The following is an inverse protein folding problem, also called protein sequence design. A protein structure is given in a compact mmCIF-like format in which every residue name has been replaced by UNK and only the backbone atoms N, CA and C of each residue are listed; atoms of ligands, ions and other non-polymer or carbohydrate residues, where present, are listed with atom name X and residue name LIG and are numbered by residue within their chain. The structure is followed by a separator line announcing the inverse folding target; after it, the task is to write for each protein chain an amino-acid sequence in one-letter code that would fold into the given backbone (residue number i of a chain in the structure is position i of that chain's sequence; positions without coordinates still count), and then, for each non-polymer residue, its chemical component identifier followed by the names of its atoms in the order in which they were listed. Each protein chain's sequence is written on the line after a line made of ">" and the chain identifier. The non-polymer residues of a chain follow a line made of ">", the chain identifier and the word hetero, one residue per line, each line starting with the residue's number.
data_IF_204811740431
#
_entry.id   IF_204811740431
#
_cell.length_a   1.000
_cell.length_b   1.000
_cell.length_c   1.000
_cell.angle_alpha   90.00
_cell.angle_beta   90.00
_cell.angle_gamma   90.00
#
_symmetry.space_group_name_H-M   'P 1'
#
loop_
_entity.id
_entity.type
_entity.pdbx_description
1 polymer ?
#
# COMPACT_ATOMS: atom_id res chain seq x y z
N UNK A 1 11.77 -0.02 -12.83
CA UNK A 1 10.84 0.96 -13.07
C UNK A 1 10.56 1.04 -11.50
N UNK A 2 10.27 2.33 -11.11
CA UNK A 2 9.74 2.54 -9.79
C UNK A 2 7.95 3.38 -10.56
N UNK A 3 7.10 2.84 -9.35
CA UNK A 3 6.15 3.10 -9.48
C UNK A 3 5.15 3.75 -7.91
N UNK A 4 4.28 4.90 -8.15
CA UNK A 4 3.77 5.52 -7.19
C UNK A 4 3.70 7.08 -7.59
N UNK A 5 2.82 7.33 -6.47
CA UNK A 5 2.34 8.80 -6.46
C UNK A 5 3.73 9.93 -6.30
N UNK A 6 3.63 10.95 -6.53
CA UNK A 6 4.45 12.36 -6.41
C UNK A 6 4.61 12.41 -4.87
N UNK A 7 6.02 12.07 -4.37
CA UNK A 7 6.34 12.50 -3.31
C UNK A 7 6.13 11.13 -2.11
N UNK A 8 6.21 9.92 -2.93
CA UNK A 8 6.08 8.35 -2.29
C UNK A 8 7.47 7.87 -1.88
N UNK A 9 8.41 8.81 -2.56
CA UNK A 9 10.08 8.38 -1.78
C UNK A 9 10.84 7.55 -2.86
N UNK A 10 10.00 7.25 -4.65
CA UNK A 10 10.87 6.69 -5.32
C UNK A 10 12.30 7.48 -5.92
N UNK A 11 12.37 8.65 -6.24
CA UNK A 11 13.81 9.85 -6.39
C UNK A 11 14.42 9.12 -5.32
N UNK A 12 14.21 9.68 -3.81
CA UNK A 12 15.49 8.90 -2.50
C UNK A 12 15.62 7.54 -3.07
N UNK A 13 14.71 6.57 -3.09
CA UNK A 13 15.05 4.90 -3.10
C UNK A 13 16.25 4.99 -4.65
N UNK A 14 15.94 6.22 -5.32
CA UNK A 14 16.78 5.29 -6.80
C UNK A 14 17.94 6.57 -7.00
N UNK A 15 18.12 7.47 -6.16
CA UNK A 15 19.13 8.00 -6.03
C UNK A 15 20.30 7.21 -5.29
N UNK A 16 19.45 6.67 -3.90
CA UNK A 16 20.36 5.82 -3.01
C UNK A 16 20.80 4.86 -3.52
N UNK A 17 20.19 3.96 -4.44
CA UNK A 17 20.28 2.86 -5.27
C UNK A 17 21.64 3.06 -6.44
N UNK A 18 21.83 4.33 -7.03
CA UNK A 18 22.61 4.72 -7.86
C UNK A 18 24.22 5.07 -7.17
N UNK A 19 24.10 6.07 -5.68
CA UNK A 19 24.85 6.11 -4.80
C UNK A 19 25.51 4.53 -4.78
N UNK A 20 24.94 3.64 -3.76
CA UNK A 20 25.17 2.27 -3.16
C UNK A 20 26.11 1.62 -4.42
N UNK A 21 25.98 2.01 -5.22
CA UNK A 21 26.56 0.92 -6.53
C UNK A 21 27.89 1.46 -7.28
N UNK A 22 28.60 0.64 -8.20
CA UNK A 22 29.74 1.40 -8.08
C UNK A 22 29.58 2.48 -9.18
N UNK A 23 30.93 3.19 -9.18
CA UNK A 23 30.40 4.21 -10.20
C UNK A 23 30.39 4.27 -11.97
N UNK A 24 29.27 4.07 -12.33
CA UNK A 24 28.66 3.94 -13.54
C UNK A 24 28.30 2.81 -13.86
N UNK A 25 28.13 2.21 -13.20
CA UNK A 25 27.13 0.33 -13.16
C UNK A 25 25.83 1.00 -13.32
N UNK A 26 24.71 1.67 -12.74
CA UNK A 26 23.53 2.65 -12.28
C UNK A 26 23.51 3.40 -12.87
N UNK A 27 22.44 3.72 -14.11
CA UNK A 27 22.16 5.23 -14.31
C UNK A 27 20.44 5.01 -13.87
N UNK A 28 20.15 6.62 -14.02
CA UNK A 28 19.17 7.13 -12.90
C UNK A 28 18.61 7.62 -14.37
N UNK A 29 17.21 7.85 -14.83
CA UNK A 29 16.38 8.36 -16.04
C UNK A 29 14.84 8.59 -15.52
N UNK A 30 14.81 10.07 -15.25
CA UNK A 30 13.69 10.77 -15.17
C UNK A 30 13.18 11.99 -15.82
N UNK A 31 12.11 11.92 -16.27
CA UNK A 31 11.31 12.46 -17.06
C UNK A 31 11.46 14.42 -17.04
N UNK A 32 10.96 14.52 -15.33
CA UNK A 32 11.44 15.67 -14.22
C UNK A 32 12.76 16.38 -14.85
N UNK A 33 13.57 15.80 -14.55
CA UNK A 33 15.13 15.68 -15.24
C UNK A 33 15.01 16.80 -16.42
N UNK A 34 14.53 15.41 -17.53
CA UNK A 34 14.95 15.75 -19.05
C UNK A 34 13.74 16.88 -19.12
N UNK A 35 12.72 16.94 -18.64
CA UNK A 35 12.06 18.73 -18.81
C UNK A 35 12.90 19.80 -18.57
N UNK A 36 13.73 19.89 -17.46
CA UNK A 36 14.39 20.90 -17.27
C UNK A 36 15.66 21.09 -18.06
N UNK A 37 16.31 19.71 -17.94
CA UNK A 37 17.61 19.38 -19.11
C UNK A 37 17.00 20.22 -21.03
N UNK A 38 15.96 19.92 -21.07
CA UNK A 38 15.32 20.01 -22.96
C UNK A 38 14.58 21.09 -22.72
N UNK A 39 13.90 21.52 -21.68
CA UNK A 39 13.06 22.53 -22.21
C UNK A 39 13.01 23.57 -20.74
N UNK A 40 13.67 23.72 -20.38
CA UNK A 40 14.00 24.89 -18.84
C UNK A 40 12.35 24.81 -18.18
N UNK A 41 11.58 23.55 -18.22
CA UNK A 41 10.94 23.06 -17.51
C UNK A 41 9.21 24.12 -17.93
N UNK A 42 9.56 24.19 -19.28
CA UNK A 42 8.53 25.18 -19.77
C UNK A 42 8.12 24.16 -20.59
N UNK A 43 6.78 23.28 -19.80
CA UNK A 43 6.19 22.22 -19.67
C UNK A 43 4.78 22.42 -21.10
N UNK A 44 5.03 21.74 -22.39
CA UNK A 44 3.29 22.19 -22.81
C UNK A 44 3.00 20.50 -23.47
N UNK A 45 2.22 20.11 -23.43
CA UNK A 45 1.35 18.67 -23.86
C UNK A 45 2.39 18.69 -25.48
N UNK A 46 2.94 19.31 -25.95
CA UNK A 46 3.38 18.76 -27.49
C UNK A 46 5.07 18.56 -27.26
N UNK A 47 5.60 18.68 -25.93
CA UNK A 47 7.04 18.62 -25.39
C UNK A 47 6.82 17.40 -24.59
N UNK A 48 5.91 17.13 -24.25
CA UNK A 48 5.59 15.84 -23.89
C UNK A 48 6.67 14.52 -24.33
N UNK A 49 5.46 14.68 -25.61
CA UNK A 49 5.73 13.63 -26.65
C UNK A 49 7.37 13.18 -26.78
N UNK A 50 8.18 14.74 -27.05
CA UNK A 50 9.78 14.61 -27.01
C UNK A 50 10.71 14.54 -25.61
N UNK A 51 10.27 14.40 -24.41
CA UNK A 51 10.82 14.21 -23.03
C UNK A 51 10.53 12.47 -23.36
N UNK A 52 9.03 12.09 -23.75
CA UNK A 52 9.43 10.43 -23.40
C UNK A 52 9.96 9.92 -24.39
N UNK A 53 10.47 10.22 -25.51
CA UNK A 53 11.22 9.69 -26.77
C UNK A 53 12.60 10.34 -26.29
N UNK A 54 12.98 10.78 -25.64
CA UNK A 54 14.58 11.31 -24.99
C UNK A 54 14.85 10.42 -24.32
N UNK A 55 13.51 9.89 -23.30
CA UNK A 55 13.93 9.27 -22.01
C UNK A 55 14.07 7.53 -22.45
N UNK A 56 12.92 7.03 -23.86
CA UNK A 56 13.02 5.90 -23.98
C UNK A 56 14.20 5.44 -25.03
N UNK A 57 14.87 6.74 -25.51
CA UNK A 57 16.38 6.86 -26.29
C UNK A 57 17.34 6.43 -25.37
N UNK A 58 17.62 7.31 -23.98
CA UNK A 58 18.55 7.06 -22.83
C UNK A 58 18.24 5.53 -22.26
N UNK A 59 16.95 4.78 -21.90
CA UNK A 59 17.25 3.56 -21.81
C UNK A 59 17.70 2.50 -22.49
N UNK A 60 17.52 2.65 -24.23
CA UNK A 60 17.73 1.85 -24.88
C UNK A 60 19.21 2.16 -25.09
N UNK A 61 19.94 3.11 -24.50
CA UNK A 61 21.68 3.86 -25.09
C UNK A 61 21.96 2.77 -23.61
N UNK A 62 21.72 3.13 -22.97
CA UNK A 62 22.45 2.52 -21.56
C UNK A 62 22.18 0.51 -21.07
N UNK A 63 20.92 0.58 -21.77
CA UNK A 63 20.67 -1.10 -21.66
C UNK A 63 21.35 -1.55 -22.60
N UNK A 64 21.73 -1.17 -23.89
CA UNK A 64 22.42 -1.56 -24.85
C UNK A 64 24.11 -1.74 -24.46
N UNK A 65 24.49 -0.62 -23.56
CA UNK A 65 25.68 -0.82 -22.64
C UNK A 65 25.50 -1.73 -21.80
N UNK A 66 24.93 -2.56 -21.34
CA UNK A 66 25.23 -3.28 -20.13
C UNK A 66 24.45 -2.86 -19.01
N UNK A 67 24.07 -1.60 -19.11
CA UNK A 67 23.44 -0.85 -17.65
C UNK A 67 22.70 -1.35 -17.23
N UNK A 68 22.82 -1.28 -15.71
CA UNK A 68 21.31 -1.29 -14.73
C UNK A 68 20.44 0.51 -15.52
N UNK A 69 19.39 0.48 -15.73
CA UNK A 69 18.51 1.72 -15.69
C UNK A 69 17.22 1.59 -14.55
N UNK A 70 17.79 2.99 -14.02
CA UNK A 70 16.56 3.26 -12.66
C UNK A 70 15.62 4.29 -13.72
N UNK A 71 14.21 4.05 -13.62
CA UNK A 71 13.40 5.15 -14.29
C UNK A 71 12.13 4.64 -13.06
N UNK A 72 12.59 6.35 -12.47
CA UNK A 72 11.55 6.76 -11.01
C UNK A 72 10.72 7.78 -11.22
N UNK A 73 10.26 8.02 -12.67
CA UNK A 73 8.50 8.79 -13.07
C UNK A 73 7.45 8.12 -11.75
N UNK A 74 6.87 8.59 -11.90
CA UNK A 74 5.49 8.05 -11.29
C UNK A 74 4.49 6.89 -11.68
N UNK A 75 4.76 6.77 -13.05
CA UNK A 75 5.14 5.94 -13.84
C UNK A 75 3.17 4.86 -13.25
N UNK A 76 2.11 5.40 -12.98
CA UNK A 76 0.67 5.28 -12.37
C UNK A 76 0.20 4.94 -13.79
N UNK A 77 0.32 5.22 -14.99
CA UNK A 77 -0.81 5.10 -16.21
C UNK A 77 -0.04 4.09 -16.68
N UNK A 78 -1.59 3.34 -16.78
CA UNK A 78 -1.56 1.96 -17.61
C UNK A 78 -0.31 1.61 -18.75
N UNK A 79 -0.32 2.45 -19.59
CA UNK A 79 0.25 2.38 -20.75
C UNK A 79 2.54 2.37 -20.05
N UNK A 80 2.73 2.59 -19.29
CA UNK A 80 3.84 3.14 -19.06
C UNK A 80 4.95 1.55 -18.89
N UNK A 81 3.99 0.85 -18.17
CA UNK A 81 4.76 -0.69 -17.63
C UNK A 81 5.07 -1.69 -18.78
N UNK A 82 4.36 -1.73 -19.72
CA UNK A 82 4.00 -2.43 -21.09
C UNK A 82 5.25 -1.79 -21.89
N UNK A 83 5.51 -0.66 -21.90
CA UNK A 83 6.48 0.09 -22.82
C UNK A 83 7.70 -0.29 -22.02
N UNK A 84 8.49 0.18 -20.68
CA UNK A 84 9.37 -0.16 -20.42
C UNK A 84 9.49 -1.28 -20.46
N UNK A 85 8.76 -2.10 -19.80
CA UNK A 85 8.29 -4.08 -20.25
C UNK A 85 9.32 -4.07 -21.90
N UNK A 86 8.85 -3.96 -22.82
CA UNK A 86 9.14 -4.44 -23.92
C UNK A 86 10.50 -3.29 -24.41
N UNK A 87 10.73 -1.81 -23.62
CA UNK A 87 12.39 -1.75 -24.34
C UNK A 87 13.15 -2.44 -23.63
N UNK A 88 12.71 -3.17 -22.02
CA UNK A 88 13.94 -4.35 -21.70
C UNK A 88 14.35 -5.20 -22.25
N UNK A 89 12.64 -5.92 -22.66
CA UNK A 89 12.61 -7.26 -23.74
C UNK A 89 13.59 -6.96 -24.99
N UNK A 90 13.90 -5.71 -25.79
CA UNK A 90 14.27 -5.18 -26.70
C UNK A 90 16.14 -5.18 -26.75
N UNK A 91 16.25 -5.34 -25.52
CA UNK A 91 17.92 -5.64 -25.23
C UNK A 91 17.86 -6.38 -24.18
N UNK A 92 17.40 -7.54 -23.88
CA UNK A 92 17.93 -8.88 -23.67
C UNK A 92 17.76 -8.54 -21.84
N UNK A 93 17.76 -7.45 -21.29
CA UNK A 93 17.25 -7.17 -20.03
C UNK A 93 15.96 -7.62 -18.99
N UNK A 94 16.25 -7.50 -17.83
CA UNK A 94 15.10 -8.43 -16.71
C UNK A 94 14.60 -6.84 -16.24
N UNK A 95 13.40 -6.96 -16.15
CA UNK A 95 12.82 -5.83 -16.10
C UNK A 95 11.88 -6.42 -14.36
N UNK A 96 11.91 -5.27 -13.66
CA UNK A 96 11.68 -5.19 -12.25
C UNK A 96 10.79 -4.17 -11.96
N UNK A 97 9.81 -4.22 -11.17
CA UNK A 97 8.81 -2.94 -11.01
C UNK A 97 9.20 -2.54 -9.03
N UNK A 98 9.60 -1.65 -8.77
CA UNK A 98 9.82 -1.16 -7.43
C UNK A 98 8.21 -0.90 -6.82
N UNK A 99 7.55 -1.22 -6.28
CA UNK A 99 5.76 -0.81 -6.15
C UNK A 99 5.48 0.63 -4.76
N UNK A 100 5.66 1.66 -5.14
CA UNK A 100 5.47 2.90 -4.26
C UNK A 100 3.80 3.19 -3.84
N UNK A 101 2.75 2.17 -4.53
CA UNK A 101 1.54 3.20 -4.61
C UNK A 101 0.47 2.71 -3.19
N UNK A 102 1.46 2.09 -2.41
CA UNK A 102 1.04 1.48 -0.94
C UNK A 102 1.34 2.92 0.22
N UNK A 103 2.49 3.73 -0.19
CA UNK A 103 2.53 4.74 0.65
C UNK A 103 1.60 5.50 0.74
N UNK A 104 1.23 5.98 1.99
CA UNK A 104 -0.32 6.51 2.46
C UNK A 104 -0.33 8.31 1.54
N UNK A 105 -1.56 8.29 1.40
CA UNK A 105 -1.32 9.25 0.40
C UNK A 105 -1.18 10.68 1.36
N UNK A 106 -1.94 11.01 2.80
CA UNK A 106 -1.25 11.96 3.34
C UNK A 106 -0.01 11.87 3.65
N UNK A 107 0.83 10.76 3.86
CA UNK A 107 2.42 10.68 3.83
C UNK A 107 3.18 11.45 2.57
N UNK A 108 2.56 11.26 1.03
CA UNK A 108 2.55 11.95 -0.21
C UNK A 108 2.31 13.66 -0.24
N UNK A 109 1.29 13.19 0.60
CA UNK A 109 0.73 15.20 0.66
C UNK A 109 1.99 16.36 1.83
N UNK A 110 2.17 15.21 2.75
CA UNK A 110 2.76 16.03 4.16
C UNK A 110 4.24 15.98 3.21
N UNK A 111 4.97 15.38 2.33
CA UNK A 111 6.58 15.39 1.97
C UNK A 111 6.60 16.34 0.74
N UNK A 112 5.25 16.24 -0.05
CA UNK A 112 5.04 17.15 -1.05
C UNK A 112 5.11 18.82 -0.51
N UNK A 113 4.47 18.81 0.45
CA UNK A 113 4.46 19.99 1.07
C UNK A 113 5.70 20.79 1.70
N UNK A 114 6.26 19.75 2.07
CA UNK A 114 7.82 20.09 2.39
C UNK A 114 8.98 20.28 1.36
N UNK A 115 8.78 20.05 -0.22
CA UNK A 115 9.35 20.21 -1.31
C UNK A 115 9.35 21.81 -2.03
N UNK A 116 10.19 22.05 -2.20
CA UNK A 116 10.76 23.40 -3.12
C UNK A 116 9.85 23.46 -4.44
N UNK A 117 9.94 21.72 -4.92
CA UNK A 117 8.92 21.52 -6.72
C UNK A 117 7.95 20.66 -6.11
N UNK A 118 7.27 21.32 -5.23
CA UNK A 118 5.50 20.66 -4.87
C UNK A 118 4.89 20.75 -5.86
N UNK A 119 4.41 19.81 -6.33
CA UNK A 119 3.24 19.41 -7.30
C UNK A 119 2.10 20.03 -6.66
N UNK A 120 1.50 19.84 -5.80
CA UNK A 120 0.38 20.68 -5.35
C UNK A 120 -0.47 19.54 -4.59
N UNK A 121 -1.85 19.44 -3.63
CA UNK A 121 -2.20 18.41 -3.06
C UNK A 121 -3.39 18.20 -4.49
N UNK A 122 -3.79 18.82 -5.41
CA UNK A 122 -4.97 18.81 -6.28
C UNK A 122 -4.19 17.71 -7.15
N UNK A 123 -2.86 17.81 -7.66
CA UNK A 123 -2.56 17.03 -8.43
C UNK A 123 -2.12 15.86 -7.76
N UNK A 124 -2.02 15.40 -6.73
CA UNK A 124 -1.76 14.32 -6.01
C UNK A 124 -3.01 13.23 -6.01
N UNK A 125 -3.66 14.17 -5.20
CA UNK A 125 -5.16 13.42 -5.06
C UNK A 125 -6.11 13.22 -6.41
N UNK A 126 -5.65 13.88 -7.95
CA UNK A 126 -5.98 13.38 -8.85
C UNK A 126 -5.60 12.41 -9.29
N UNK A 127 -4.24 12.40 -9.00
CA UNK A 127 -3.19 10.92 -9.61
C UNK A 127 -3.49 9.70 -8.47
N UNK A 128 -3.85 10.06 -7.37
CA UNK A 128 -4.79 8.86 -6.23
C UNK A 128 -6.20 8.03 -6.70
N UNK A 129 -6.93 9.64 -6.99
CA UNK A 129 -8.17 8.60 -7.44
C UNK A 129 -7.97 8.34 -8.80
N UNK A 130 -7.28 8.12 -9.82
CA UNK A 130 -7.14 8.13 -11.07
C UNK A 130 -6.38 6.65 -10.91
N UNK A 131 -5.38 6.68 -10.47
CA UNK A 131 -4.91 5.50 -10.72
C UNK A 131 -4.71 4.39 -9.23
N UNK A 132 -4.48 4.58 -8.31
CA UNK A 132 -4.91 4.06 -7.06
C UNK A 132 -6.16 3.90 -6.88
N UNK A 133 -6.98 4.70 -6.49
CA UNK A 133 -8.84 4.50 -6.33
C UNK A 133 -9.45 3.62 -6.89
N UNK A 134 -9.02 3.74 -8.11
CA UNK A 134 -9.85 3.58 -9.75
C UNK A 134 -9.45 2.43 -9.73
N UNK A 135 -8.13 1.43 -9.19
CA UNK A 135 -7.84 0.10 -9.57
C UNK A 135 -8.18 -0.61 -8.67
N UNK A 136 -9.40 -0.21 -7.56
CA UNK A 136 -10.30 -0.96 -7.05
C UNK A 136 -11.03 -1.59 -7.11
N UNK A 137 -11.47 -2.84 -7.91
CA UNK A 137 -12.13 -3.91 -8.31
C UNK A 137 -13.20 -3.61 -7.69
N UNK A 138 -14.62 -3.61 -8.52
CA UNK A 138 -16.10 -3.80 -8.10
C UNK A 138 -15.99 -4.90 -6.77
N UNK A 139 -16.77 -4.29 -5.69
CA UNK A 139 -17.03 -5.49 -4.79
C UNK A 139 -17.69 -6.82 -5.23
N UNK A 140 -17.03 -7.16 -5.04
CA UNK A 140 -16.99 -8.93 -4.86
C UNK A 140 -18.07 -9.62 -3.97
N UNK A 141 -18.72 -10.26 -4.09
CA UNK A 141 -19.49 -11.08 -3.26
C UNK A 141 -19.25 -12.75 -2.99
N UNK A 142 -18.21 -13.87 -2.89
CA UNK A 142 -17.76 -14.67 -2.65
C UNK A 142 -18.82 -15.81 -1.94
N UNK A 143 -18.87 -17.05 -2.37
CA UNK A 143 -19.32 -18.31 -1.75
C UNK A 143 -19.42 -18.11 -0.55
N UNK A 144 -19.86 -18.69 0.08
CA UNK A 144 -19.47 -19.32 1.78
C UNK A 144 -20.47 -18.41 2.45
N UNK A 145 -20.22 -18.73 4.86
CA UNK A 145 -20.92 -18.11 5.22
C UNK A 145 -20.46 -17.05 5.24
N UNK A 146 -21.85 -16.07 5.85
CA UNK A 146 -21.71 -14.53 5.96
C UNK A 146 -20.42 -14.13 7.02
N UNK A 147 -19.54 -13.49 6.51
CA UNK A 147 -18.41 -12.62 7.97
C UNK A 147 -18.35 -11.67 7.35
N UNK A 148 -18.05 -10.49 8.80
CA UNK A 148 -17.16 -9.57 8.45
C UNK A 148 -15.58 -9.93 8.90
N UNK A 149 -14.55 -8.87 8.92
CA UNK A 149 -12.83 -8.61 8.90
C UNK A 149 -13.08 -7.71 9.68
N UNK A 150 -12.27 -7.85 10.79
CA UNK A 150 -11.96 -6.89 12.03
C UNK A 150 -10.75 -6.50 11.97
N UNK A 151 -10.30 -5.67 12.53
CA UNK A 151 -8.29 -5.50 12.57
C UNK A 151 -9.07 -4.94 14.33
N UNK A 152 -7.67 -5.01 14.97
CA UNK A 152 -7.32 -4.80 15.97
C UNK A 152 -7.20 -3.07 16.78
N UNK A 153 -6.06 -3.43 16.43
CA UNK A 153 -4.97 -2.04 17.03
C UNK A 153 -5.23 -1.08 15.92
N UNK A 154 -6.19 -0.12 16.69
CA UNK A 154 -6.42 1.34 16.05
C UNK A 154 -8.01 1.29 15.42
N UNK A 155 -8.51 0.07 15.44
CA UNK A 155 -9.78 -0.12 14.92
C UNK A 155 -10.77 -0.80 16.20
N UNK A 156 -10.58 -2.22 16.91
CA UNK A 156 -11.47 -2.11 18.20
C UNK A 156 -10.93 -2.13 18.93
N UNK A 157 -9.78 -1.73 19.56
CA UNK A 157 -8.66 -2.16 20.40
C UNK A 157 -8.05 -0.60 20.44
N UNK A 158 -8.30 0.58 20.90
CA UNK A 158 -7.08 1.25 21.56
C UNK A 158 -5.88 1.53 22.41
N UNK A 159 -4.73 1.70 21.86
CA UNK A 159 -3.45 1.27 22.97
C UNK A 159 -3.85 2.44 23.94
N UNK A 160 -3.36 1.90 25.48
CA UNK A 160 -3.72 2.58 26.80
C UNK A 160 -2.28 2.44 27.17
N UNK A 161 -1.57 3.60 26.89
CA UNK A 161 -0.62 3.94 27.45
C UNK A 161 0.76 3.06 27.04
N UNK A 162 0.51 2.23 26.06
CA UNK A 162 1.83 1.27 25.50
C UNK A 162 2.40 1.70 23.55
N UNK A 163 2.98 1.15 23.82
CA UNK A 163 3.45 1.58 22.33
C UNK A 163 3.20 0.48 21.34
N UNK A 164 3.20 0.68 19.67
CA UNK A 164 2.62 -0.43 18.71
C UNK A 164 3.22 -1.52 19.19
N UNK A 165 4.25 -2.01 19.39
CA UNK A 165 4.88 -2.96 19.45
C UNK A 165 5.33 -3.37 20.93
N UNK A 166 4.71 -3.39 21.82
CA UNK A 166 4.58 -3.54 23.39
C UNK A 166 3.62 -4.47 23.51
N UNK A 167 3.74 -5.32 23.05
CA UNK A 167 2.42 -6.31 23.42
C UNK A 167 2.43 -6.89 25.13
N UNK A 168 3.12 -6.58 26.06
CA UNK A 168 3.11 -6.92 27.20
C UNK A 168 1.82 -6.45 28.05
N UNK A 169 1.01 -5.64 27.43
CA UNK A 169 -0.17 -4.47 28.09
C UNK A 169 -1.35 -4.40 26.83
N UNK A 170 -1.26 -5.79 26.32
CA UNK A 170 -2.43 -6.11 25.42
C UNK A 170 -3.67 -5.79 26.07
N UNK A 171 -3.58 -6.73 27.03
CA UNK A 171 -4.96 -6.92 27.88
C UNK A 171 -5.63 -5.68 28.68
N UNK A 172 -5.04 -4.32 28.21
CA UNK A 172 -4.80 -3.14 29.39
C UNK A 172 -5.80 -2.31 28.04
N UNK A 173 -5.74 -2.55 26.71
CA UNK A 173 -6.36 -1.49 25.64
C UNK A 173 -7.89 -1.45 25.55
N UNK A 174 -8.26 -0.46 25.41
CA UNK A 174 -9.48 0.26 25.49
C UNK A 174 -10.59 -0.16 24.50
N UNK A 175 -11.65 -0.86 24.94
CA UNK A 175 -12.42 -0.78 23.70
C UNK A 175 -13.06 0.19 22.89
N UNK A 176 -13.14 0.24 21.61
CA UNK A 176 -14.21 0.91 20.60
C UNK A 176 -15.41 0.29 20.64
N UNK A 177 -16.32 1.23 21.12
CA UNK A 177 -17.70 0.68 21.80
C UNK A 177 -18.49 0.86 20.06
N UNK A 178 -18.08 2.30 19.36
CA UNK A 178 -18.63 2.56 18.04
C UNK A 178 -18.41 0.52 17.27
N UNK A 179 -17.19 0.22 17.35
CA UNK A 179 -16.80 -0.30 16.03
C UNK A 179 -17.12 -2.27 17.45
N UNK A 180 -17.33 -2.26 18.23
CA UNK A 180 -17.96 -3.25 19.26
C UNK A 180 -19.41 -2.93 18.54
N UNK A 181 -20.37 -2.28 18.58
CA UNK A 181 -21.43 -2.32 18.20
C UNK A 181 -21.93 -2.77 16.75
N UNK A 182 -21.18 -2.48 15.93
CA UNK A 182 -21.09 -2.82 14.97
C UNK A 182 -20.85 -4.43 14.68
N UNK A 183 -20.00 -4.73 15.62
CA UNK A 183 -19.97 -6.27 15.65
C UNK A 183 -20.98 -7.14 16.00
N UNK A 184 -21.53 -6.67 17.19
CA UNK A 184 -22.51 -7.00 17.88
C UNK A 184 -23.97 -7.42 17.04
N UNK A 185 -23.93 -6.68 16.57
CA UNK A 185 -25.12 -6.52 14.94
C UNK A 185 -25.06 -7.30 14.02
N UNK A 186 -23.14 -7.83 13.48
CA UNK A 186 -22.93 -8.53 12.86
C UNK A 186 -23.52 -10.13 13.26
N UNK A 187 -23.01 -9.98 14.70
CA UNK A 187 -23.07 -10.99 15.15
C UNK A 187 -24.44 -11.66 15.53
N UNK A 188 -26.35 -10.55 15.93
CA UNK A 188 -27.02 -10.70 15.50
C UNK A 188 -27.54 -10.96 14.31
N UNK A 189 -27.02 -10.57 13.31
CA UNK A 189 -27.42 -11.37 11.66
C UNK A 189 -26.77 -12.20 11.50
N UNK A 190 -25.97 -13.19 12.46
CA UNK A 190 -25.29 -14.66 12.10
C UNK A 190 -24.07 -14.53 11.13
N UNK A 191 -23.83 -13.59 11.60
CA UNK A 191 -22.47 -13.12 10.59
C UNK A 191 -21.50 -13.78 11.24
N UNK A 192 -20.45 -14.07 10.48
CA UNK A 192 -18.89 -14.32 11.25
C UNK A 192 -18.12 -13.69 11.93
N UNK A 193 -17.63 -13.30 12.69
CA UNK A 193 -16.83 -12.04 12.63
C UNK A 193 -15.24 -12.90 12.60
N UNK A 194 -14.36 -12.37 11.92
CA UNK A 194 -12.76 -13.12 11.58
C UNK A 194 -11.95 -12.04 12.04
N UNK A 195 -11.50 -11.70 13.16
CA UNK A 195 -10.36 -10.99 13.55
C UNK A 195 -9.18 -11.13 13.10
N UNK A 196 -8.20 -9.60 12.28
CA UNK A 196 -7.12 -10.50 11.26
C UNK A 196 -6.29 -9.01 11.77
N UNK A 197 -5.08 -9.41 12.58
CA UNK A 197 -4.20 -8.44 13.59
C UNK A 197 -2.92 -8.32 12.97
N UNK A 198 -2.73 -7.36 12.93
CA UNK A 198 -0.94 -7.46 12.66
C UNK A 198 -0.11 -7.20 14.04
N UNK A 199 -0.81 -7.64 15.10
CA UNK A 199 -0.20 -8.14 16.40
C UNK A 199 0.86 -9.54 16.23
N UNK A 200 1.75 -9.69 16.58
CA UNK A 200 2.20 -11.10 16.63
C UNK A 200 1.82 -12.00 17.60
N UNK A 201 1.95 -13.03 17.67
CA UNK A 201 0.80 -14.58 17.81
C UNK A 201 1.68 -14.65 19.30
N UNK A 202 3.15 -14.09 19.76
CA UNK A 202 3.51 -14.16 21.01
C UNK A 202 2.56 -14.25 22.16
N UNK A 203 1.46 -12.85 21.59
CA UNK A 203 0.54 -12.54 22.72
C UNK A 203 -1.14 -12.73 22.75
N UNK A 204 -1.04 -13.90 21.90
CA UNK A 204 -2.51 -14.45 21.20
C UNK A 204 -2.79 -14.31 22.57
N UNK A 205 -2.75 -15.62 23.63
CA UNK A 205 -3.46 -15.67 25.01
C UNK A 205 -3.99 -14.04 25.39
N UNK A 206 -3.31 -13.35 25.61
CA UNK A 206 -3.89 -12.05 26.16
C UNK A 206 -4.88 -11.77 25.65
N UNK A 207 -4.57 -11.34 23.95
CA UNK A 207 -5.41 -10.98 23.06
C UNK A 207 -6.68 -11.87 22.92
N UNK A 208 -6.81 -13.14 23.03
CA UNK A 208 -7.86 -13.57 23.20
C UNK A 208 -8.94 -13.76 24.27
N UNK A 209 -8.21 -13.41 25.75
CA UNK A 209 -8.15 -13.53 26.67
C UNK A 209 -9.44 -11.49 27.03
N UNK A 210 -8.52 -10.72 26.23
CA UNK A 210 -9.19 -9.56 26.18
C UNK A 210 -10.32 -9.23 24.97
N UNK A 211 -10.22 -10.31 23.86
CA UNK A 211 -11.64 -10.17 23.18
C UNK A 211 -12.56 -10.59 23.56
N UNK A 212 -12.19 -11.75 24.66
CA UNK A 212 -13.68 -12.82 25.54
C UNK A 212 -14.33 -12.05 26.52
N UNK A 213 -12.97 -11.20 27.11
CA UNK A 213 -13.75 -9.63 28.56
C UNK A 213 -14.74 -8.67 27.57
N UNK A 214 -14.46 -8.67 26.34
CA UNK A 214 -15.13 -7.90 25.99
C UNK A 214 -16.26 -8.29 24.82
N UNK A 215 -16.93 -9.45 25.01
CA UNK A 215 -17.99 -10.02 24.36
C UNK A 215 -17.47 -10.46 23.21
N UNK A 216 -16.15 -10.93 22.64
CA UNK A 216 -16.04 -10.80 20.84
C UNK A 216 -15.66 -12.21 21.00
N UNK A 217 -16.29 -13.26 21.57
CA UNK A 217 -15.37 -14.55 21.90
C UNK A 217 -16.03 -15.43 20.91
N UNK A 218 -17.17 -15.41 20.10
CA UNK A 218 -17.28 -15.92 18.95
C UNK A 218 -16.66 -15.87 17.62
N UNK A 219 -15.27 -14.95 17.93
CA UNK A 219 -14.35 -14.78 16.39
C UNK A 219 -13.15 -15.46 16.11
N UNK A 220 -12.84 -15.70 15.05
CA UNK A 220 -11.77 -16.66 14.51
C UNK A 220 -10.31 -15.51 14.74
N UNK A 221 -9.40 -15.77 15.56
CA UNK A 221 -8.62 -14.80 15.67
C UNK A 221 -7.37 -15.40 14.55
N UNK A 222 -7.13 -14.46 14.12
CA UNK A 222 -5.86 -14.87 12.79
C UNK A 222 -4.75 -13.40 13.28
N UNK A 223 -3.69 -13.93 13.12
CA UNK A 223 -2.43 -12.85 14.13
C UNK A 223 -1.31 -13.06 13.09
N UNK A 224 -0.20 -12.65 13.23
CA UNK A 224 1.41 -12.28 12.75
C UNK A 224 1.55 -13.19 13.23
N UNK A 225 2.73 -13.86 12.45
CA UNK A 225 3.49 -14.97 12.99
C UNK A 225 4.43 -13.78 13.83
N UNK A 226 5.04 -14.65 14.68
CA UNK A 226 6.06 -14.37 15.67
C UNK A 226 7.41 -14.01 14.99
N UNK A 227 8.10 -12.71 15.02
CA UNK A 227 8.66 -12.51 13.97
C UNK A 227 8.74 -12.11 12.58
N UNK A 228 7.72 -12.10 12.31
CA UNK A 228 7.92 -11.65 10.47
C UNK A 228 7.64 -10.28 10.76
N UNK A 229 8.63 -9.77 10.32
CA UNK A 229 9.06 -8.06 9.90
C UNK A 229 8.35 -7.83 8.76
N UNK A 230 7.30 -8.07 7.60
CA UNK A 230 7.12 -7.84 6.42
C UNK A 230 5.65 -6.69 6.98
N UNK A 231 5.84 -5.72 5.89
CA UNK A 231 4.75 -4.83 6.07
C UNK A 231 2.99 -5.70 6.57
N UNK A 232 2.31 -4.79 7.32
CA UNK A 232 1.24 -5.11 7.76
C UNK A 232 0.04 -5.77 6.84
N UNK A 233 0.08 -4.94 5.74
CA UNK A 233 -0.94 -5.16 4.75
C UNK A 233 -0.48 -6.55 3.89
N UNK A 234 0.74 -6.90 4.03
CA UNK A 234 1.56 -8.05 3.30
C UNK A 234 1.10 -9.43 4.42
N UNK A 235 1.09 -9.17 5.55
CA UNK A 235 0.72 -10.37 6.21
C UNK A 235 -0.83 -10.39 6.53
N UNK A 236 -1.72 -9.36 6.54
CA UNK A 236 -3.13 -9.52 6.61
C UNK A 236 -3.44 -10.09 5.06
N UNK A 237 -2.89 -9.39 3.47
CA UNK A 237 -3.60 -10.51 2.25
C UNK A 237 -2.75 -11.81 2.79
N UNK A 238 -1.74 -12.38 3.06
CA UNK A 238 -1.51 -13.72 3.07
C UNK A 238 -2.18 -14.62 4.17
N UNK A 239 -2.82 -13.92 5.03
CA UNK A 239 -3.96 -14.71 6.33
C UNK A 239 -5.65 -14.77 5.09
N UNK A 240 -5.88 -13.56 4.78
CA UNK A 240 -6.97 -13.79 3.67
C UNK A 240 -6.96 -14.89 2.97
N UNK A 241 -6.07 -14.53 1.72
CA UNK A 241 -5.79 -15.71 1.20
C UNK A 241 -5.54 -17.12 1.23
N UNK A 242 -5.23 -17.22 2.42
CA UNK A 242 -5.08 -18.60 3.19
C UNK A 242 -5.88 -19.37 4.19
N UNK A 243 -6.49 -18.38 4.47
CA UNK A 243 -7.77 -18.66 5.76
C UNK A 243 -9.35 -18.46 5.32
N UNK A 244 -9.41 -17.25 4.42
CA UNK A 244 -10.51 -16.57 4.25
C UNK A 244 -11.12 -16.76 3.07
N UNK A 245 -10.34 -16.31 1.75
CA UNK A 245 -10.83 -16.28 0.62
C UNK A 245 -11.45 -17.74 0.21
N UNK A 246 -12.34 -17.46 -0.18
CA UNK A 246 -13.02 -18.74 -0.56
C UNK A 246 -14.37 -19.44 0.08
N UNK A 247 -13.27 -19.19 1.56
CA UNK A 247 -14.07 -20.05 2.17
C UNK A 247 -15.42 -19.12 3.12
N UNK A 248 -15.54 -18.01 2.98
CA UNK A 248 -16.42 -16.68 3.51
C UNK A 248 -16.95 -16.06 2.32
N UNK A 249 -18.13 -15.03 2.98
CA UNK A 249 -18.66 -14.24 1.78
C UNK A 249 -18.91 -12.76 2.55
N UNK A 250 -17.49 -12.15 2.47
CA UNK A 250 -17.10 -11.20 3.38
C UNK A 250 -18.04 -10.05 3.32
N UNK A 251 -18.65 -9.38 4.25
CA UNK A 251 -20.11 -8.13 3.70
C UNK A 251 -18.90 -6.94 3.88
N UNK A 252 -18.57 -6.61 5.19
CA UNK A 252 -17.70 -5.76 4.82
C UNK A 252 -16.18 -5.99 5.88
N UNK A 253 -15.39 -5.08 5.69
CA UNK A 253 -13.66 -5.54 6.75
C UNK A 253 -13.90 -3.66 7.29
N UNK A 254 -13.34 -4.02 8.33
CA UNK A 254 -13.75 -2.94 9.63
C UNK A 254 -12.15 -2.70 9.52
N UNK A 255 -10.86 -1.61 9.31
CA UNK A 255 -9.75 -1.34 9.44
C UNK A 255 -9.45 -0.01 9.75
N UNK A 256 -8.22 0.46 9.98
CA UNK A 256 -8.00 1.83 9.97
C UNK A 256 -7.14 2.12 9.25
N UNK A 257 -5.76 1.56 9.03
CA UNK A 257 -4.87 1.88 8.31
C UNK A 257 -5.10 1.88 6.71
N UNK A 258 -4.56 2.94 6.17
CA UNK A 258 -4.40 3.81 4.91
C UNK A 258 -3.83 2.16 3.85
N UNK A 259 -2.91 1.79 4.03
CA UNK A 259 -2.35 0.94 3.57
C UNK A 259 -3.05 -0.35 3.04
N UNK A 260 -3.50 -1.13 4.90
CA UNK A 260 -4.02 -2.33 4.93
C UNK A 260 -5.64 -2.19 3.84
N UNK A 261 -6.25 -0.75 4.35
CA UNK A 261 -7.68 -0.20 3.65
C UNK A 261 -7.28 -0.55 2.14
N UNK A 262 -6.04 0.01 1.51
CA UNK A 262 -6.20 0.00 -0.23
C UNK A 262 -5.89 -1.14 -0.71
N UNK A 263 -5.26 -2.17 -0.02
CA UNK A 263 -5.72 -3.80 0.05
C UNK A 263 -6.52 -4.16 -0.15
N UNK A 264 -7.39 -4.29 0.86
CA UNK A 264 -8.77 -4.99 1.05
C UNK A 264 -9.39 -4.28 -0.19
N UNK A 265 -9.69 -2.90 -0.69
CA UNK A 265 -10.20 -2.28 -1.50
C UNK A 265 -9.94 -3.30 -3.16
N UNK A 266 -8.81 -3.78 -2.96
CA UNK A 266 -8.15 -3.99 -4.20
C UNK A 266 -8.72 -5.64 -4.14
N UNK A 267 -8.79 -6.57 -3.04
CA UNK A 267 -9.10 -7.45 -3.06
C UNK A 267 -10.76 -7.32 -3.33
N UNK A 268 -11.38 -6.31 -3.76
CA UNK A 268 -12.89 -6.70 -4.25
C UNK A 268 -13.65 -6.37 -3.11
N UNK A 269 -13.34 -5.66 -1.33
CA UNK A 269 -13.92 -5.78 -0.64
C UNK A 269 -14.45 -4.70 -0.16
N UNK A 270 -15.61 -4.55 0.60
CA UNK A 270 -16.07 -3.55 0.69
C UNK A 270 -15.40 -3.18 2.17
N UNK A 271 -14.77 -1.62 2.36
CA UNK A 271 -14.07 -1.29 3.08
C UNK A 271 -15.23 -0.05 3.85
N UNK A 272 -14.99 -0.55 5.59
CA UNK A 272 -15.28 1.27 6.56
C UNK A 272 -13.93 0.96 6.85
N UNK A 273 -13.50 2.13 6.76
CA UNK A 273 -11.79 3.01 7.52
C UNK A 273 -12.82 3.58 8.43
N UNK A 274 -12.69 2.96 9.84
CA UNK A 274 -12.84 3.46 11.15
C UNK A 274 -12.26 4.88 11.65
N UNK A 275 -11.16 4.88 11.25
CA UNK A 275 -10.31 6.00 11.76
C UNK A 275 -8.88 6.23 10.75
N UNK A 276 -8.33 7.30 10.62
CA UNK A 276 -7.12 7.81 10.06
C UNK A 276 -6.09 7.22 10.14
N UNK A 277 -5.64 6.91 9.47
CA UNK A 277 -4.79 5.64 9.93
C UNK A 277 -3.60 5.69 9.05
N UNK A 278 -2.79 6.77 8.87
CA UNK A 278 -1.67 7.24 7.79
C UNK A 278 -0.11 6.62 8.67
N UNK A 279 -0.16 5.65 9.56
CA UNK A 279 1.21 5.15 9.75
C UNK A 279 1.36 3.78 9.47
#
# INVERSE_FOLDING_TARGET
>A
MYKGLPASGKSTAAIKEVLDAPAGAVVRINKDTLRTMLHADRWKGKTEKQIVAARDALIGVFLGQGLRVLVDDTNLAPFHEPRLRQLAAEHGATFTVKDFTDVPLDVCLERDWKRCDSVGPKVIHKMYKQYIWADSPAVVHGPGREAIIVDLDGTLAHMNGRGPYDYSKVGEDTLDDVVAGLIEEALADNCHVLIVSGREDVCREDTEEWLKRHHVANSELWMRATDDKRPDREVKEEIYERNIHGRYNIRYVLDDRDSVVVMWRRKGLKVLQVEYGAF
#
